data_IF_112891981143
#
_entry.id   IF_112891981143
#
_cell.length_a   1.000
_cell.length_b   1.000
_cell.length_c   1.000
_cell.angle_alpha   90.00
_cell.angle_beta   90.00
_cell.angle_gamma   90.00
#
_symmetry.space_group_name_H-M   'P 1'
#
loop_
_entity.id
_entity.type
_entity.pdbx_description
1 polymer ?
#
# COMPACT_ATOMS: atom_id res chain seq x y z
N UNK A 1 -21.17 -5.40 -14.90
CA UNK A 1 -20.70 -4.41 -13.33
C UNK A 1 -21.37 -4.39 -12.54
N UNK A 2 -22.86 -4.44 -12.64
CA UNK A 2 -23.46 -4.78 -11.17
C UNK A 2 -23.09 -5.86 -10.04
N UNK A 3 -22.46 -7.40 -10.24
CA UNK A 3 -22.15 -8.32 -9.89
C UNK A 3 -21.32 -8.44 -8.54
N UNK A 4 -20.33 -7.07 -8.38
CA UNK A 4 -19.61 -6.83 -7.34
C UNK A 4 -19.92 -5.37 -6.68
N UNK A 5 -20.73 -4.76 -7.00
CA UNK A 5 -21.27 -3.09 -6.92
C UNK A 5 -21.29 -3.27 -5.51
N UNK A 6 -22.25 -4.49 -4.87
CA UNK A 6 -22.08 -4.12 -3.14
C UNK A 6 -21.37 -4.44 -2.58
N UNK A 7 -19.88 -4.98 -2.93
CA UNK A 7 -18.98 -4.58 -1.93
C UNK A 7 -17.95 -3.78 -2.13
N UNK A 8 -18.19 -2.93 -3.00
CA UNK A 8 -17.59 -1.53 -3.01
C UNK A 8 -17.81 -0.47 -1.85
N UNK A 9 -18.65 -0.63 -1.36
CA UNK A 9 -19.21 0.56 -0.53
C UNK A 9 -18.59 -0.04 1.08
N UNK A 10 -18.43 -1.42 1.06
CA UNK A 10 -17.48 -1.55 2.74
C UNK A 10 -16.20 -1.22 2.31
N UNK A 11 -15.29 -1.76 1.33
CA UNK A 11 -14.18 -1.01 0.62
C UNK A 11 -13.72 0.38 0.72
N UNK A 12 -15.11 0.96 0.64
CA UNK A 12 -14.62 2.43 0.46
C UNK A 12 -14.65 3.07 1.74
N UNK A 13 -16.02 2.61 3.10
CA UNK A 13 -15.91 2.87 4.15
C UNK A 13 -14.42 2.44 5.03
N UNK A 14 -13.85 1.06 4.85
CA UNK A 14 -12.91 0.67 5.16
C UNK A 14 -11.33 1.82 4.89
N UNK A 15 -11.57 2.03 3.54
CA UNK A 15 -10.51 3.07 3.43
C UNK A 15 -10.83 4.55 3.92
N UNK A 16 -12.09 4.85 4.25
CA UNK A 16 -12.06 6.26 4.56
C UNK A 16 -11.66 6.04 5.84
N UNK A 17 -12.58 5.32 7.11
CA UNK A 17 -12.08 5.29 8.40
C UNK A 17 -10.39 5.09 8.43
N UNK A 18 -9.71 4.36 7.55
CA UNK A 18 -8.65 3.59 7.48
C UNK A 18 -7.61 5.62 6.70
N UNK A 19 -8.32 6.23 6.14
CA UNK A 19 -7.63 7.12 6.10
C UNK A 19 -7.60 8.41 6.66
N UNK A 20 -8.93 8.53 7.67
CA UNK A 20 -8.77 9.23 8.87
C UNK A 20 -8.43 8.52 10.04
N UNK A 21 -7.80 8.07 10.44
CA UNK A 21 -6.90 7.42 11.07
C UNK A 21 -5.25 7.89 10.83
N UNK A 22 -5.07 7.50 9.71
CA UNK A 22 -3.67 7.89 8.93
C UNK A 22 -3.23 9.48 9.21
N UNK A 23 -4.14 10.32 8.92
CA UNK A 23 -4.18 11.39 8.71
C UNK A 23 -4.18 11.83 9.84
N UNK A 24 -4.58 11.54 11.15
CA UNK A 24 -4.66 11.61 12.65
C UNK A 24 -3.05 11.99 13.14
N UNK A 25 -2.71 13.45 13.07
CA UNK A 25 -1.46 13.82 13.67
C UNK A 25 -0.85 13.37 15.20
N UNK A 26 0.18 12.83 15.90
CA UNK A 26 0.10 12.34 17.16
C UNK A 26 0.72 13.15 17.67
N UNK A 27 1.32 14.70 17.53
CA UNK A 27 1.91 15.79 17.82
C UNK A 27 0.87 16.71 17.00
N UNK A 28 -0.21 17.62 18.03
CA UNK A 28 -1.26 18.55 17.51
C UNK A 28 0.32 19.84 17.78
N UNK A 29 0.32 20.84 16.71
CA UNK A 29 1.28 21.92 17.08
C UNK A 29 0.17 23.46 17.68
N UNK A 30 0.18 22.83 19.33
CA UNK A 30 -0.49 23.56 19.76
C UNK A 30 0.50 24.55 20.58
N UNK A 31 -0.63 25.57 21.15
CA UNK A 31 0.10 27.08 21.29
C UNK A 31 0.21 26.91 23.39
N UNK A 32 1.04 27.14 23.84
CA UNK A 32 1.43 27.30 25.76
C UNK A 32 0.22 27.55 26.34
N UNK A 33 -0.66 27.92 25.95
CA UNK A 33 -2.26 28.20 26.31
C UNK A 33 -3.22 27.13 26.16
N UNK A 34 -3.13 26.61 25.06
CA UNK A 34 -3.97 25.48 24.43
C UNK A 34 -3.61 23.96 25.52
N UNK A 35 -2.30 24.01 25.54
CA UNK A 35 -1.39 22.84 26.30
C UNK A 35 -1.62 23.11 27.48
N UNK A 36 -2.02 24.58 28.22
CA UNK A 36 -2.03 24.79 29.22
C UNK A 36 -3.81 24.44 29.69
N UNK A 37 -5.11 24.75 28.90
CA UNK A 37 -5.98 24.22 29.21
C UNK A 37 -6.52 22.68 28.41
N UNK A 38 -5.33 22.08 28.09
CA UNK A 38 -5.10 20.37 27.69
C UNK A 38 -4.83 19.68 28.97
N UNK A 39 -5.08 20.33 30.13
CA UNK A 39 -3.99 19.81 31.26
C UNK A 39 -2.52 19.53 31.40
N UNK A 40 -2.08 20.13 30.71
CA UNK A 40 -0.52 20.00 30.51
C UNK A 40 -0.11 18.97 29.80
N UNK A 41 -0.79 19.00 28.38
CA UNK A 41 -0.51 17.23 27.66
C UNK A 41 -0.23 18.19 26.11
N UNK A 42 0.45 17.41 25.35
CA UNK A 42 0.95 18.05 24.14
C UNK A 42 -0.47 17.28 23.14
N UNK A 43 -1.17 16.10 23.44
CA UNK A 43 -1.78 15.21 22.98
C UNK A 43 -3.40 15.72 23.15
N UNK A 44 -4.29 15.36 22.72
CA UNK A 44 -5.96 15.05 22.85
C UNK A 44 -6.14 13.50 23.55
N UNK A 45 -6.53 13.74 24.35
CA UNK A 45 -6.84 12.51 25.01
C UNK A 45 -7.19 11.22 24.70
N UNK A 46 -8.49 11.51 23.74
CA UNK A 46 -8.79 10.19 22.73
C UNK A 46 -8.11 10.16 21.45
N UNK A 47 -7.21 11.03 20.49
CA UNK A 47 -7.01 11.34 19.50
C UNK A 47 -5.32 10.68 19.58
N UNK A 48 -4.82 11.03 20.71
CA UNK A 48 -3.25 10.65 20.97
C UNK A 48 -3.04 9.61 20.15
N UNK A 49 -4.00 8.04 20.65
CA UNK A 49 -3.67 6.77 20.33
C UNK A 49 -3.60 6.34 19.05
N UNK A 50 -4.68 7.15 18.03
CA UNK A 50 -4.81 7.20 16.94
C UNK A 50 -3.76 7.85 15.93
N UNK A 51 -2.91 8.62 16.46
CA UNK A 51 -1.69 9.19 15.65
C UNK A 51 -0.44 8.32 16.05
N UNK A 52 -0.44 7.28 17.03
CA UNK A 52 0.50 6.14 17.00
C UNK A 52 0.80 5.29 15.62
N UNK A 53 2.32 5.01 15.96
CA UNK A 53 2.92 4.10 15.23
C UNK A 53 1.95 2.67 14.62
N UNK A 54 1.64 1.73 16.06
CA UNK A 54 0.60 0.95 15.73
C UNK A 54 -0.62 1.45 15.20
N UNK A 55 -1.57 2.29 14.98
CA UNK A 55 -2.89 2.93 14.71
C UNK A 55 -2.70 2.96 13.05
N UNK A 56 -1.16 3.72 12.96
CA UNK A 56 -0.79 3.98 11.10
C UNK A 56 -0.33 2.75 10.32
N UNK A 57 0.20 1.54 11.37
CA UNK A 57 0.76 0.35 10.72
C UNK A 57 -0.30 -0.50 10.52
N UNK A 58 -1.47 -0.45 11.41
CA UNK A 58 -2.29 -1.56 11.38
C UNK A 58 -3.77 -0.93 10.45
N UNK A 59 -3.91 0.24 10.05
CA UNK A 59 -5.14 1.31 9.27
C UNK A 59 -4.01 1.05 7.48
N UNK A 60 -2.58 1.22 7.59
CA UNK A 60 -1.97 1.16 6.35
C UNK A 60 -1.98 0.19 5.85
N UNK A 61 -2.08 -1.28 6.35
CA UNK A 61 -2.54 -2.60 5.95
C UNK A 61 -3.48 -3.17 5.77
N UNK A 62 -5.07 -2.84 6.35
CA UNK A 62 -6.54 -2.39 6.23
C UNK A 62 -6.05 -1.90 4.63
N UNK A 63 -5.76 -0.97 3.93
CA UNK A 63 -5.50 -0.35 2.93
C UNK A 63 -5.17 -1.14 2.12
N UNK A 64 -3.92 -1.65 2.11
CA UNK A 64 -3.20 -2.37 1.52
C UNK A 64 -4.24 -3.98 1.16
N UNK A 65 -4.64 -4.68 2.03
CA UNK A 65 -5.65 -5.68 2.30
C UNK A 65 -6.94 -5.57 0.91
N UNK A 66 -7.40 -4.01 1.20
CA UNK A 66 -8.86 -3.90 0.90
C UNK A 66 -9.07 -3.11 -0.55
N UNK A 67 -7.55 -2.54 -0.90
CA UNK A 67 -7.02 -2.50 -2.40
C UNK A 67 -7.10 -3.59 -2.79
N UNK A 68 -5.82 -4.39 -2.81
CA UNK A 68 -5.77 -5.76 -3.12
C UNK A 68 -7.25 -6.62 -3.22
N UNK A 69 -8.04 -6.42 -2.43
CA UNK A 69 -9.53 -7.65 -2.46
C UNK A 69 -10.27 -6.76 -3.61
N UNK A 70 -10.12 -5.36 -3.79
CA UNK A 70 -10.85 -4.52 -5.03
C UNK A 70 -10.33 -5.08 -6.10
N UNK A 71 -8.81 -5.44 -6.40
CA UNK A 71 -8.20 -5.42 -7.62
C UNK A 71 -8.85 -7.00 -8.07
N UNK A 72 -9.09 -8.09 -7.27
CA UNK A 72 -9.29 -9.14 -7.24
C UNK A 72 -10.78 -9.25 -7.65
N UNK A 73 -11.57 -8.56 -7.43
CA UNK A 73 -13.03 -8.40 -7.65
C UNK A 73 -13.03 -7.94 -8.96
N UNK A 74 -12.37 -6.77 -9.75
CA UNK A 74 -12.13 -6.13 -10.93
C UNK A 74 -11.79 -6.94 -11.67
N UNK A 75 -11.09 -8.14 -11.60
CA UNK A 75 -10.38 -8.94 -12.28
C UNK A 75 -11.59 -10.13 -11.95
N UNK A 76 -12.54 -10.19 -11.61
CA UNK A 76 -13.28 -11.14 -11.34
C UNK A 76 -14.59 -10.75 -12.09
N UNK A 77 -14.89 -9.64 -12.09
CA UNK A 77 -16.03 -9.15 -12.51
C UNK A 77 -15.60 -9.07 -14.31
N UNK A 78 -15.10 -8.94 -15.12
CA UNK A 78 -14.71 -9.61 -16.55
C UNK A 78 -15.07 -11.28 -16.29
N UNK A 79 -15.43 -12.26 -15.43
CA UNK A 79 -15.10 -13.34 -15.90
C UNK A 79 -16.19 -14.23 -14.92
N UNK A 80 -17.03 -15.16 -15.63
CA UNK A 80 -18.09 -16.07 -15.76
C UNK A 80 -18.25 -17.39 -14.50
N UNK A 81 -17.27 -18.05 -14.78
CA UNK A 81 -17.03 -19.05 -13.82
C UNK A 81 -16.19 -19.75 -13.67
N UNK A 82 -16.10 -20.15 -12.46
CA UNK A 82 -14.68 -21.13 -11.86
C UNK A 82 -14.42 -22.19 -12.49
N UNK A 83 -12.79 -22.33 -12.98
CA UNK A 83 -12.69 -23.19 -13.22
C UNK A 83 -11.80 -24.46 -12.56
N UNK A 84 -12.15 -26.14 -12.67
CA UNK A 84 -11.48 -26.43 -11.52
C UNK A 84 -10.17 -26.65 -11.68
N UNK A 85 -9.56 -26.81 -10.46
CA UNK A 85 -7.80 -26.57 -10.84
C UNK A 85 -7.51 -27.87 -11.11
N UNK A 86 -8.81 -28.83 -10.69
CA UNK A 86 -7.60 -30.29 -11.40
C UNK A 86 -7.85 -30.57 -12.48
N UNK A 87 -8.74 -29.65 -13.48
CA UNK A 87 -9.29 -29.95 -14.99
C UNK A 87 -8.02 -29.11 -15.90
N UNK A 88 -7.22 -28.48 -15.29
CA UNK A 88 -6.33 -27.52 -15.50
C UNK A 88 -4.77 -28.18 -15.97
N UNK A 89 -4.85 -29.23 -15.81
CA UNK A 89 -3.60 -30.11 -16.01
C UNK A 89 -2.74 -29.63 -15.18
N UNK A 90 -1.13 -29.99 -15.21
CA UNK A 90 -0.15 -30.15 -14.32
C UNK A 90 0.51 -28.88 -13.59
N UNK A 91 0.36 -27.60 -14.40
CA UNK A 91 1.05 -26.35 -14.06
C UNK A 91 -0.01 -25.56 -12.57
N UNK A 92 -1.20 -25.62 -12.42
CA UNK A 92 -1.58 -25.23 -11.57
C UNK A 92 -1.12 -26.13 -9.44
N UNK A 93 -1.10 -27.27 -10.32
CA UNK A 93 -0.37 -28.37 -8.98
C UNK A 93 1.07 -28.38 -8.87
N UNK A 94 1.68 -27.28 -9.76
CA UNK A 94 3.04 -27.15 -9.45
C UNK A 94 3.36 -25.73 -8.86
N UNK A 95 2.65 -24.55 -9.43
CA UNK A 95 2.87 -23.07 -9.32
C UNK A 95 2.36 -22.55 -7.87
N UNK A 96 0.77 -22.98 -7.73
CA UNK A 96 0.39 -23.07 -6.35
C UNK A 96 0.83 -23.27 -4.83
N UNK A 97 1.87 -24.64 -4.76
CA UNK A 97 2.75 -24.54 -3.74
C UNK A 97 3.58 -24.45 -3.79
N UNK A 98 4.20 -23.93 -5.31
CA UNK A 98 5.77 -23.19 -4.99
C UNK A 98 5.17 -21.35 -4.40
N UNK A 99 4.04 -21.16 -5.05
CA UNK A 99 3.78 -20.18 -4.35
C UNK A 99 4.11 -20.26 -2.71
N UNK A 100 3.23 -20.86 -2.47
CA UNK A 100 2.81 -21.04 -0.92
C UNK A 100 4.40 -21.41 -0.21
N UNK A 101 5.03 -22.23 -0.58
CA UNK A 101 6.31 -22.55 -0.13
C UNK A 101 7.24 -21.19 -0.13
N UNK A 102 7.00 -20.19 -1.23
CA UNK A 102 8.06 -19.19 -0.65
C UNK A 102 7.32 -18.11 0.00
N UNK A 103 5.94 -17.89 -0.40
CA UNK A 103 5.33 -17.14 0.78
C UNK A 103 5.29 -17.49 2.31
N UNK A 104 4.95 -19.10 1.97
CA UNK A 104 5.20 -19.43 4.08
C UNK A 104 6.69 -19.29 4.37
N UNK A 105 7.59 -19.58 3.27
CA UNK A 105 9.19 -19.63 3.56
C UNK A 105 9.32 -18.14 4.30
N UNK A 106 9.17 -16.91 3.49
CA UNK A 106 9.21 -15.85 3.72
C UNK A 106 8.96 -15.81 5.65
N UNK A 107 7.99 -15.81 6.00
CA UNK A 107 6.83 -15.74 7.12
C UNK A 107 7.25 -16.71 8.43
N UNK A 108 7.90 -17.69 7.80
CA UNK A 108 8.78 -18.88 8.69
C UNK A 108 10.07 -18.37 8.78
N UNK A 109 10.75 -17.65 7.80
CA UNK A 109 11.70 -17.62 8.13
C UNK A 109 12.31 -16.07 9.06
N UNK A 110 11.07 -15.51 8.88
CA UNK A 110 11.35 -14.74 10.04
C UNK A 110 10.14 -14.84 11.49
N UNK A 111 9.71 -15.81 11.33
CA UNK A 111 9.45 -16.37 13.22
C UNK A 111 9.80 -17.14 13.48
N UNK A 112 11.03 -18.10 12.79
CA UNK A 112 11.93 -18.45 13.43
C UNK A 112 13.02 -17.81 13.86
N UNK A 113 13.45 -16.73 12.98
CA UNK A 113 14.41 -15.51 13.44
C UNK A 113 13.78 -14.63 14.62
N UNK A 114 12.80 -14.36 14.83
CA UNK A 114 12.25 -13.61 16.20
C UNK A 114 12.03 -14.39 17.02
N UNK A 115 11.75 -15.97 16.77
CA UNK A 115 11.81 -16.95 18.29
C UNK A 115 13.20 -17.28 19.16
N UNK A 116 14.05 -17.06 18.09
CA UNK A 116 15.72 -17.55 18.58
C UNK A 116 16.46 -16.52 18.68
N UNK A 117 15.61 -14.98 18.80
CA UNK A 117 16.11 -13.29 19.30
C UNK A 117 16.09 -13.56 20.61
N UNK A 118 17.31 -12.89 21.13
CA UNK A 118 17.83 -13.09 22.18
C UNK A 118 17.10 -11.45 22.91
N UNK A 119 16.38 -11.28 23.90
CA UNK A 119 16.01 -9.86 24.64
C UNK A 119 17.12 -8.91 24.81
N UNK A 120 18.31 -9.21 25.19
CA UNK A 120 19.41 -8.67 25.55
C UNK A 120 19.75 -7.60 23.98
N UNK A 121 19.28 -8.37 22.87
CA UNK A 121 19.82 -7.74 21.25
C UNK A 121 19.21 -6.36 21.61
N UNK A 122 17.98 -5.87 22.21
CA UNK A 122 16.93 -5.00 21.83
C UNK A 122 17.08 -3.86 23.38
N UNK A 123 18.57 -4.55 24.58
CA UNK A 123 18.21 -3.45 25.70
C UNK A 123 16.57 -3.73 26.90
N UNK A 124 16.06 -5.10 25.91
CA UNK A 124 15.17 -5.56 26.96
C UNK A 124 15.44 -6.66 28.55
N UNK A 125 14.75 -6.08 29.06
CA UNK A 125 14.91 -7.08 30.25
C UNK A 125 14.32 -8.70 29.95
N UNK A 126 14.91 -9.62 30.47
CA UNK A 126 14.72 -11.18 30.23
C UNK A 126 13.26 -11.28 30.06
N UNK A 127 12.73 -10.49 31.23
CA UNK A 127 11.16 -10.80 31.37
C UNK A 127 10.08 -10.55 30.20
N UNK A 128 10.72 -9.56 28.86
CA UNK A 128 10.30 -9.27 28.27
C UNK A 128 10.38 -10.42 26.35
N UNK A 129 10.72 -11.63 26.84
CA UNK A 129 10.70 -12.68 25.79
C UNK A 129 9.49 -12.63 25.94
N UNK A 130 8.02 -13.03 26.22
CA UNK A 130 7.01 -13.48 25.89
C UNK A 130 6.56 -12.62 24.48
N UNK A 131 7.16 -11.24 24.89
CA UNK A 131 6.40 -10.58 23.45
C UNK A 131 7.09 -10.93 22.09
N UNK A 132 8.37 -11.56 22.03
CA UNK A 132 8.66 -12.40 20.80
C UNK A 132 7.56 -13.45 20.60
N UNK A 133 7.81 -14.19 21.42
CA UNK A 133 7.16 -15.74 21.18
C UNK A 133 6.06 -15.38 21.34
N UNK A 134 4.84 -14.18 21.14
CA UNK A 134 3.42 -14.20 21.07
C UNK A 134 3.63 -14.03 19.81
N UNK A 135 4.07 -12.86 19.16
CA UNK A 135 4.85 -12.52 17.94
C UNK A 135 4.94 -13.82 17.03
N UNK A 136 6.15 -14.12 17.57
CA UNK A 136 6.46 -15.86 16.70
C UNK A 136 5.32 -16.94 16.60
N UNK A 137 4.46 -17.13 17.42
CA UNK A 137 2.88 -17.95 17.06
C UNK A 137 2.30 -17.86 16.28
N UNK A 138 2.07 -16.23 16.09
CA UNK A 138 1.27 -15.34 15.45
C UNK A 138 1.37 -15.63 13.82
N UNK A 139 3.23 -15.92 14.10
CA UNK A 139 3.53 -16.03 12.69
C UNK A 139 3.59 -17.10 12.25
N UNK A 140 3.60 -18.32 12.97
CA UNK A 140 3.68 -19.87 12.74
C UNK A 140 1.94 -20.19 12.42
N UNK A 141 1.20 -19.57 13.07
CA UNK A 141 -0.20 -19.50 13.09
C UNK A 141 -0.66 -19.19 11.30
N UNK A 142 -0.36 -17.94 10.82
CA UNK A 142 -0.18 -17.39 9.62
C UNK A 142 0.21 -18.59 8.51
N UNK A 143 1.65 -19.44 8.66
CA UNK A 143 2.46 -20.24 8.07
C UNK A 143 1.11 -21.42 7.87
N UNK A 144 0.47 -21.98 8.78
CA UNK A 144 -0.17 -22.97 8.69
C UNK A 144 -1.74 -22.89 8.60
N UNK A 145 -2.38 -22.02 8.12
CA UNK A 145 -3.23 -21.16 7.77
C UNK A 145 -2.81 -20.65 6.00
N UNK A 146 -2.01 -20.81 5.83
CA UNK A 146 -0.89 -20.68 4.36
C UNK A 146 -1.20 -22.14 3.49
N UNK A 147 -0.68 -23.46 4.80
CA UNK A 147 -0.69 -24.67 4.20
C UNK A 147 -2.20 -25.30 4.13
N UNK A 148 -2.89 -24.59 4.97
CA UNK A 148 -4.50 -25.03 4.83
C UNK A 148 -4.76 -24.31 3.70
N UNK A 149 -4.66 -23.07 3.39
CA UNK A 149 -5.30 -22.61 1.88
C UNK A 149 -4.70 -23.52 1.28
N UNK A 150 -3.36 -23.61 0.52
CA UNK A 150 -2.88 -24.40 -0.38
C UNK A 150 -3.41 -25.88 -0.42
N UNK A 151 -3.60 -26.34 0.39
CA UNK A 151 -4.41 -27.95 0.34
C UNK A 151 -5.74 -27.28 0.16
N UNK A 152 -6.55 -26.74 0.09
CA UNK A 152 -7.57 -26.70 -0.36
C UNK A 152 -8.22 -25.92 -1.22
N UNK A 153 -6.83 -25.08 -1.59
CA UNK A 153 -6.71 -24.84 -3.14
C UNK A 153 -6.50 -26.10 -4.03
N UNK A 154 -5.98 -26.85 -3.86
CA UNK A 154 -5.60 -28.23 -4.22
C UNK A 154 -6.62 -29.22 -4.66
N UNK A 155 -7.66 -28.76 -3.49
CA UNK A 155 -8.88 -29.61 -3.31
C UNK A 155 -10.09 -29.39 -3.80
N UNK A 156 -9.84 -28.31 -5.05
CA UNK A 156 -10.92 -27.68 -5.90
C UNK A 156 -11.99 -26.50 -5.24
N UNK A 157 -10.74 -26.32 -3.52
CA UNK A 157 -12.08 -24.91 -2.85
C UNK A 157 -10.97 -24.02 -2.92
N UNK A 158 -10.89 -23.12 -3.94
CA UNK A 158 -9.97 -22.15 -3.89
C UNK A 158 -10.62 -20.72 -3.66
N UNK A 159 -11.53 -20.48 -3.59
CA UNK A 159 -12.47 -19.56 -3.43
C UNK A 159 -12.73 -19.33 -1.41
N UNK A 160 -12.81 -20.93 -0.82
CA UNK A 160 -12.58 -20.78 -0.02
C UNK A 160 -11.51 -20.83 0.85
N UNK A 161 -10.44 -21.28 0.38
CA UNK A 161 -8.77 -21.20 0.64
C UNK A 161 -8.56 -19.91 0.80
N UNK A 162 -8.49 -18.89 -0.26
CA UNK A 162 -8.28 -17.16 -0.61
C UNK A 162 -9.08 -16.81 0.86
N UNK A 163 -10.80 -16.77 0.97
CA UNK A 163 -11.37 -16.08 1.65
C UNK A 163 -11.12 -16.16 2.99
N UNK A 164 -10.46 -18.06 3.33
CA UNK A 164 -9.66 -18.13 4.87
C UNK A 164 -8.69 -17.30 4.86
N UNK A 165 -7.25 -17.72 4.13
CA UNK A 165 -6.23 -17.04 4.35
C UNK A 165 -6.48 -14.96 4.41
N UNK A 166 -7.21 -14.54 3.48
CA UNK A 166 -7.80 -12.98 3.68
C UNK A 166 -7.87 -12.99 5.23
N UNK A 167 -8.87 -13.86 5.61
CA UNK A 167 -9.09 -13.17 6.68
C UNK A 167 -8.19 -13.67 8.19
N UNK A 168 -7.41 -14.46 7.95
CA UNK A 168 -6.83 -14.98 8.78
C UNK A 168 -5.62 -13.61 8.91
N UNK A 169 -5.48 -13.44 7.41
CA UNK A 169 -4.10 -12.68 6.98
C UNK A 169 -4.88 -10.82 8.08
N UNK A 170 -6.13 -10.58 7.73
CA UNK A 170 -6.43 -9.33 8.03
C UNK A 170 -6.83 -9.50 9.64
N UNK A 171 -7.40 -10.54 9.50
CA UNK A 171 -7.32 -10.47 11.49
C UNK A 171 -5.86 -10.52 12.28
N UNK A 172 -5.32 -10.92 11.99
CA UNK A 172 -3.37 -11.15 12.18
C UNK A 172 -2.98 -9.73 12.83
N UNK A 173 -3.15 -9.35 11.01
CA UNK A 173 -2.22 -7.95 10.73
C UNK A 173 -3.16 -6.57 11.53
N UNK A 174 -4.19 -6.48 11.12
CA UNK A 174 -5.02 -5.44 11.87
C UNK A 174 -5.84 -5.30 13.15
N UNK A 175 -6.42 -6.54 13.38
CA UNK A 175 -6.86 -6.92 14.59
C UNK A 175 -5.94 -7.15 15.92
N UNK A 176 -4.89 -8.36 15.65
CA UNK A 176 -4.19 -8.57 16.61
C UNK A 176 -3.05 -7.57 17.02
N UNK A 177 -2.19 -7.61 15.62
CA UNK A 177 -0.93 -7.13 15.99
C UNK A 177 -1.27 -5.76 15.89
N UNK A 178 -2.18 -4.95 15.65
CA UNK A 178 -3.00 -3.67 15.93
C UNK A 178 -2.89 -2.89 17.14
N UNK A 179 -3.74 -4.39 17.81
CA UNK A 179 -3.77 -3.67 19.33
C UNK A 179 -2.73 -3.75 19.95
N UNK A 180 -2.41 -5.05 19.66
CA UNK A 180 -0.53 -5.88 20.71
C UNK A 180 0.24 -4.92 20.34
N UNK A 181 0.55 -3.86 18.84
CA UNK A 181 0.80 -2.86 18.80
C UNK A 181 1.01 -1.74 19.92
N UNK A 182 -0.06 -1.09 20.44
CA UNK A 182 0.12 -0.61 21.69
C UNK A 182 0.89 -1.19 22.97
N UNK A 183 0.51 -2.17 22.96
CA UNK A 183 0.93 -3.10 24.45
C UNK A 183 2.42 -2.94 24.28
N UNK A 184 2.86 -3.12 23.10
CA UNK A 184 4.22 -3.28 22.38
C UNK A 184 5.00 -1.69 22.90
N UNK A 185 3.96 -0.70 22.26
CA UNK A 185 4.72 0.28 22.55
C UNK A 185 5.20 0.72 23.88
N UNK A 186 4.07 0.37 24.52
CA UNK A 186 4.39 0.71 26.23
C UNK A 186 5.19 0.23 26.74
N UNK A 187 5.67 -1.09 26.39
CA UNK A 187 5.97 -1.74 27.36
C UNK A 187 7.40 -2.57 26.62
N UNK A 188 7.54 -2.59 25.11
CA UNK A 188 8.81 -2.67 24.34
C UNK A 188 9.04 -1.65 22.79
N UNK A 189 9.25 -0.56 23.43
CA UNK A 189 9.36 0.34 21.69
C UNK A 189 10.52 -0.05 21.13
N UNK A 190 11.21 -0.45 21.25
CA UNK A 190 12.31 -1.03 20.21
C UNK A 190 11.83 -1.76 19.19
N UNK A 191 11.19 -2.74 19.77
CA UNK A 191 10.57 -4.47 19.22
C UNK A 191 9.30 -3.81 18.00
N UNK A 192 9.09 -2.96 18.65
CA UNK A 192 8.11 -2.08 17.71
C UNK A 192 8.29 -1.96 16.39
N UNK A 193 9.48 -1.71 15.66
CA UNK A 193 9.83 -2.15 14.67
C UNK A 193 9.53 -3.59 13.87
N UNK A 194 10.21 -4.29 15.02
CA UNK A 194 9.79 -5.91 14.43
C UNK A 194 8.72 -6.14 14.03
N UNK A 195 7.62 -5.66 14.87
CA UNK A 195 6.31 -6.06 14.79
C UNK A 195 5.53 -5.70 13.54
N UNK A 196 6.22 -4.42 12.96
CA UNK A 196 5.72 -3.61 11.87
C UNK A 196 6.72 -4.47 10.58
N UNK A 197 7.82 -5.05 10.74
CA UNK A 197 8.13 -5.76 9.28
C UNK A 197 7.33 -7.59 9.83
N UNK A 198 7.09 -7.90 10.65
CA UNK A 198 5.93 -9.04 10.83
C UNK A 198 4.41 -8.89 9.91
N UNK A 199 3.85 -7.94 10.31
CA UNK A 199 2.47 -7.15 9.56
C UNK A 199 2.66 -7.14 8.26
N UNK A 200 3.78 -6.68 8.02
CA UNK A 200 4.34 -6.42 6.36
C UNK A 200 4.50 -7.79 5.51
N UNK A 201 5.44 -8.91 6.17
CA UNK A 201 5.61 -10.23 6.03
C UNK A 201 4.69 -11.22 5.65
N UNK A 202 3.30 -11.10 6.36
CA UNK A 202 2.44 -11.47 6.44
C UNK A 202 1.55 -10.76 5.32
N UNK A 203 1.44 -9.75 5.42
CA UNK A 203 0.48 -9.41 4.06
C UNK A 203 0.82 -9.19 2.60
N UNK A 204 2.64 -9.79 2.40
CA UNK A 204 3.15 -9.77 1.43
C UNK A 204 2.96 -11.37 0.59
N UNK A 205 3.13 -12.40 1.74
CA UNK A 205 2.95 -13.78 1.88
C UNK A 205 1.44 -13.69 1.88
N UNK A 206 0.30 -13.08 1.85
CA UNK A 206 -0.98 -13.00 1.28
C UNK A 206 -1.05 -12.53 0.47
N UNK A 207 -0.92 -11.79 -0.33
CA UNK A 207 -0.90 -10.71 -1.89
C UNK A 207 -0.44 -12.24 -2.82
N UNK A 208 0.97 -12.90 -2.20
CA UNK A 208 1.41 -13.49 -3.53
C UNK A 208 0.66 -15.03 -3.50
N UNK A 209 0.52 -15.59 -2.60
CA UNK A 209 -0.48 -16.67 -1.98
C UNK A 209 -2.07 -17.08 -3.08
N UNK A 210 -2.75 -15.75 -2.50
CA UNK A 210 -4.05 -15.55 -3.26
C UNK A 210 -3.70 -15.20 -4.28
N UNK A 211 -2.52 -13.94 -4.95
CA UNK A 211 -2.70 -14.04 -6.85
C UNK A 211 -2.31 -15.01 -7.13
N UNK A 212 -1.41 -15.92 -6.56
CA UNK A 212 -1.42 -17.32 -7.52
C UNK A 212 -2.76 -18.30 -7.58
N UNK A 213 -2.87 -18.09 -6.15
CA UNK A 213 -4.35 -19.00 -6.26
C UNK A 213 -5.51 -18.24 -7.69
N UNK A 214 -5.55 -17.15 -7.33
CA UNK A 214 -6.40 -16.33 -8.47
C UNK A 214 -6.61 -16.32 -9.59
N UNK A 215 -4.93 -16.63 -10.51
CA UNK A 215 -4.69 -16.58 -11.41
C UNK A 215 -4.71 -18.12 -12.10
N UNK A 216 -4.80 -18.91 -11.56
CA UNK A 216 -5.37 -20.36 -11.73
C UNK A 216 -6.47 -20.35 -11.82
N UNK A 217 -7.28 -20.38 -10.69
CA UNK A 217 -8.83 -20.12 -9.84
C UNK A 217 -9.72 -19.51 -12.09
N UNK A 218 -9.19 -18.83 -12.52
CA UNK A 218 -9.57 -17.78 -13.72
C UNK A 218 -8.96 -17.94 -14.78
N UNK A 219 -7.95 -19.29 -14.92
CA UNK A 219 -7.19 -19.05 -16.16
C UNK A 219 -8.42 -19.84 -17.44
N UNK A 220 -8.45 -19.37 -18.30
CA UNK A 220 -9.48 -19.90 -19.21
C UNK A 220 -10.79 -19.77 -18.73
N UNK A 221 -11.01 -18.73 -17.82
CA UNK A 221 -12.64 -18.57 -17.91
C UNK A 221 -13.47 -17.72 -18.97
N UNK A 222 -14.74 -17.99 -19.18
CA UNK A 222 -15.17 -17.18 -20.25
C UNK A 222 -15.39 -15.55 -19.78
N UNK A 223 -14.35 -14.54 -20.53
CA UNK A 223 -14.68 -13.06 -20.75
C UNK A 223 -15.62 -12.93 -21.03
N UNK A 224 -16.71 -12.40 -19.99
CA UNK A 224 -18.72 -11.84 -20.14
C UNK A 224 -18.78 -10.58 -21.22
N UNK A 225 -17.36 -9.70 -20.96
CA UNK A 225 -17.31 -8.91 -21.89
C UNK A 225 -15.90 -8.40 -22.33
N UNK A 226 -15.84 -7.14 -23.51
CA UNK A 226 -14.87 -6.31 -23.61
C UNK A 226 -14.32 -5.46 -22.61
N UNK A 227 -12.91 -5.59 -22.13
CA UNK A 227 -12.31 -4.58 -20.92
C UNK A 227 -12.51 -3.20 -21.83
N UNK A 228 -13.65 -2.19 -21.77
CA UNK A 228 -12.58 -0.74 -21.97
C UNK A 228 -12.09 0.02 -21.27
N UNK A 229 -11.07 -0.29 -21.71
CA UNK A 229 -9.67 0.62 -20.85
C UNK A 229 -10.06 1.98 -21.10
N UNK A 230 -9.44 2.79 -20.63
CA UNK A 230 -9.40 4.15 -20.73
C UNK A 230 -10.51 4.73 -20.77
N UNK A 231 -11.87 4.56 -20.79
CA UNK A 231 -13.22 5.38 -20.10
C UNK A 231 -13.19 5.25 -18.35
N UNK A 232 -12.67 6.33 -17.79
CA UNK A 232 -12.47 6.55 -16.48
C UNK A 232 -13.70 7.87 -16.31
N UNK A 233 -14.54 7.89 -15.33
CA UNK A 233 -15.08 9.07 -15.03
C UNK A 233 -14.29 10.42 -14.49
N UNK A 234 -14.72 11.84 -15.33
CA UNK A 234 -14.10 12.83 -14.86
C UNK A 234 -13.91 13.04 -13.33
N UNK A 235 -14.78 12.80 -12.33
CA UNK A 235 -14.75 12.65 -10.88
C UNK A 235 -13.62 11.91 -10.65
N UNK A 236 -13.38 10.69 -11.35
CA UNK A 236 -12.03 9.64 -10.58
C UNK A 236 -11.27 10.85 -11.11
N UNK A 237 -10.63 11.40 -12.14
CA UNK A 237 -9.73 11.72 -12.51
C UNK A 237 -9.44 13.35 -11.58
N UNK A 238 -10.23 13.51 -11.55
CA UNK A 238 -10.00 15.12 -10.22
C UNK A 238 -9.90 14.05 -9.00
N UNK A 239 -10.20 13.14 -8.86
CA UNK A 239 -9.82 12.68 -7.75
C UNK A 239 -8.20 12.20 -7.30
N UNK A 240 -8.02 11.41 -8.25
CA UNK A 240 -6.43 11.10 -8.49
C UNK A 240 -5.55 11.95 -8.49
N UNK A 241 -5.69 13.29 -8.88
CA UNK A 241 -5.24 14.58 -8.84
C UNK A 241 -4.90 15.22 -7.68
N UNK A 242 -6.64 15.61 -7.26
CA UNK A 242 -6.09 16.10 -5.64
C UNK A 242 -5.52 14.85 -5.05
N UNK A 243 -5.73 13.37 -4.56
CA UNK A 243 -5.20 12.59 -4.08
C UNK A 243 -3.03 12.67 -3.79
N UNK A 244 -3.33 13.03 -5.19
CA UNK A 244 -1.47 13.17 -5.34
C UNK A 244 -1.10 14.82 -5.16
N UNK A 245 -1.79 15.44 -4.77
CA UNK A 245 -1.37 16.54 -4.02
C UNK A 245 -1.01 16.50 -2.22
N UNK A 246 -2.73 16.06 -2.06
CA UNK A 246 -2.55 15.54 -0.31
C UNK A 246 -1.16 14.47 -0.09
N UNK A 247 -1.00 13.56 -0.87
CA UNK A 247 -0.46 12.82 -0.28
C UNK A 247 1.22 12.84 -0.56
N UNK A 248 1.73 13.86 -1.77
CA UNK A 248 2.59 14.45 -1.34
C UNK A 248 3.20 15.39 -0.56
N UNK A 249 2.30 16.42 -0.22
CA UNK A 249 2.10 17.25 0.48
C UNK A 249 2.53 16.75 2.29
N UNK A 250 1.83 15.37 2.28
CA UNK A 250 1.78 14.82 3.84
C UNK A 250 3.19 14.14 4.02
N UNK A 251 3.58 13.70 2.78
CA UNK A 251 5.16 12.79 3.07
C UNK A 251 5.88 13.70 3.24
N UNK A 252 6.33 14.86 2.75
CA UNK A 252 7.00 16.20 3.02
C UNK A 252 6.77 16.60 4.35
N UNK A 253 5.29 16.81 4.95
CA UNK A 253 5.58 17.20 6.13
C UNK A 253 5.97 15.86 7.29
N UNK A 254 5.76 14.76 7.15
CA UNK A 254 6.57 13.98 8.25
C UNK A 254 8.06 13.62 8.16
N UNK A 255 8.10 13.77 6.74
CA UNK A 255 9.78 13.75 6.48
C UNK A 255 10.59 15.17 7.22
N UNK A 256 10.06 16.69 7.24
CA UNK A 256 10.20 17.16 8.27
C UNK A 256 10.34 16.98 9.36
N UNK A 257 9.13 15.96 10.14
CA UNK A 257 9.06 15.57 11.57
C UNK A 257 10.53 14.87 12.25
N UNK A 258 10.66 13.92 10.84
CA UNK A 258 12.24 13.40 11.26
C UNK A 258 12.81 14.01 11.36
N UNK A 259 13.39 14.56 10.33
CA UNK A 259 14.53 15.61 10.47
C UNK A 259 14.59 16.87 11.34
N UNK A 260 13.54 16.87 11.52
CA UNK A 260 13.21 18.56 12.57
C UNK A 260 13.62 17.43 14.33
N UNK A 261 13.57 16.56 14.50
CA UNK A 261 13.67 15.58 15.73
C UNK A 261 15.30 15.26 16.18
N UNK A 262 16.15 16.17 15.07
CA UNK A 262 17.31 15.89 14.92
C UNK A 262 18.40 17.25 15.62
N UNK A 263 17.02 18.50 15.97
CA UNK A 263 17.27 19.56 17.06
C UNK A 263 18.53 20.26 15.87
N UNK A 264 19.22 20.47 16.61
CA UNK A 264 20.56 21.31 16.63
C UNK A 264 22.11 20.65 15.95
N UNK A 265 21.50 19.35 15.64
CA UNK A 265 22.48 18.85 15.24
C UNK A 265 22.98 17.78 14.02
N UNK A 266 23.98 18.02 13.23
CA UNK A 266 24.04 17.87 11.98
C UNK A 266 24.32 16.32 11.86
N UNK A 267 25.09 15.86 13.05
CA UNK A 267 25.22 14.37 13.05
C UNK A 267 24.72 14.17 14.77
N UNK A 268 24.07 12.88 14.71
CA UNK A 268 23.37 12.96 16.32
C UNK A 268 24.40 12.17 17.53
N UNK A 269 24.54 13.20 18.08
CA UNK A 269 25.69 12.97 19.54
C UNK A 269 26.81 13.17 19.20
N UNK A 270 27.29 13.61 17.76
CA UNK A 270 28.91 13.86 17.60
C UNK A 270 29.06 15.61 17.13
N UNK A 271 28.25 16.01 16.12
CA UNK A 271 28.60 17.21 15.45
C UNK A 271 27.19 18.47 15.80
N UNK A 272 27.38 19.07 16.63
CA UNK A 272 26.14 20.01 16.95
C UNK A 272 26.72 21.20 16.54
N UNK A 273 25.80 21.70 15.71
CA UNK A 273 25.76 22.88 15.17
C UNK A 273 25.79 24.12 16.44
N UNK A 274 26.74 24.93 16.18
CA UNK A 274 27.22 25.83 17.26
C UNK A 274 26.39 27.55 16.42
N UNK A 275 25.76 27.31 15.21
CA UNK A 275 25.66 28.63 14.71
C UNK A 275 24.28 29.72 15.07
N UNK A 276 24.71 31.19 14.79
CA UNK A 276 22.83 31.78 15.32
C UNK A 276 21.86 31.24 14.48
N UNK A 277 22.21 30.60 13.20
CA UNK A 277 20.88 29.82 12.81
C UNK A 277 20.46 28.37 12.91
N UNK A 278 20.69 27.86 13.89
CA UNK A 278 20.99 26.62 14.09
C UNK A 278 19.30 26.38 15.17
N UNK A 279 18.53 26.61 14.15
CA UNK A 279 17.10 27.03 15.30
C UNK A 279 15.65 25.79 14.81
N UNK A 280 15.39 25.17 15.41
CA UNK A 280 13.76 24.10 14.45
C UNK A 280 13.12 25.26 14.31
N UNK A 281 13.27 25.46 12.77
CA UNK A 281 11.65 26.05 12.37
C UNK A 281 10.54 25.86 12.67
N UNK A 282 9.50 27.24 12.88
CA UNK A 282 8.06 26.95 13.83
C UNK A 282 7.45 26.28 12.60
N UNK A 283 6.34 25.30 13.05
CA UNK A 283 5.67 24.48 12.50
C UNK A 283 4.83 25.35 11.02
N UNK A 284 4.79 26.44 11.11
CA UNK A 284 4.14 27.73 9.85
C UNK A 284 5.49 27.91 8.91
N UNK A 285 6.58 28.57 9.48
CA UNK A 285 7.78 28.30 8.20
C UNK A 285 7.64 26.99 7.71
N UNK A 286 7.81 25.79 8.26
CA UNK A 286 8.41 24.48 7.85
C UNK A 286 6.96 24.19 6.47
N UNK A 287 5.56 24.37 6.94
CA UNK A 287 4.80 24.32 6.13
C UNK A 287 4.84 24.91 4.67
N UNK A 288 5.27 26.55 4.76
CA UNK A 288 5.30 27.33 3.84
C UNK A 288 6.33 26.80 2.63
N UNK A 289 7.91 25.92 3.68
CA UNK A 289 8.92 25.30 2.68
C UNK A 289 8.92 24.17 1.73
N UNK A 290 7.96 23.29 2.94
CA UNK A 290 7.51 22.59 2.40
C UNK A 290 6.94 22.24 0.93
N UNK A 291 5.48 23.28 1.66
CA UNK A 291 4.28 23.93 0.62
C UNK A 291 4.73 24.27 -0.92
N UNK A 292 5.51 25.11 -0.94
CA UNK A 292 6.75 25.89 -1.77
C UNK A 292 7.54 24.45 -2.50
N UNK A 293 8.31 23.31 -1.85
CA UNK A 293 8.51 22.56 -2.68
C UNK A 293 7.93 21.35 -3.31
N UNK A 294 6.44 21.11 -3.24
CA UNK A 294 5.92 20.37 -3.40
C UNK A 294 5.09 21.67 -4.60
N UNK A 295 4.51 22.75 -4.78
CA UNK A 295 4.05 23.45 -5.54
C UNK A 295 5.22 23.68 -6.96
N UNK A 296 6.70 23.65 -6.68
CA UNK A 296 7.72 23.46 -7.37
C UNK A 296 7.73 22.11 -8.54
N UNK A 297 7.37 20.97 -7.81
CA UNK A 297 7.43 19.68 -7.79
C UNK A 297 6.63 19.57 -9.07
N UNK A 298 4.82 19.52 -8.69
CA UNK A 298 3.93 20.02 -9.06
C UNK A 298 3.74 20.30 -10.52
N UNK A 299 4.95 21.86 -10.50
CA UNK A 299 4.61 22.58 -11.97
C UNK A 299 5.77 21.75 -12.63
N UNK A 300 6.71 21.55 -11.93
CA UNK A 300 7.51 20.54 -13.30
C UNK A 300 7.09 18.95 -13.65
N UNK A 301 5.78 18.44 -13.08
CA UNK A 301 5.15 17.70 -13.58
C UNK A 301 4.23 17.96 -14.61
N UNK A 302 3.52 19.06 -14.46
CA UNK A 302 2.79 19.96 -15.19
C UNK A 302 3.66 19.96 -16.59
N UNK A 303 4.87 20.49 -16.59
CA UNK A 303 5.49 20.86 -17.53
C UNK A 303 5.78 19.69 -18.32
N UNK A 304 6.16 18.29 -17.62
CA UNK A 304 6.30 17.26 -18.21
C UNK A 304 5.09 16.85 -18.78
N UNK A 305 4.03 17.16 -18.49
CA UNK A 305 2.80 16.03 -19.02
C UNK A 305 2.79 17.04 -20.24
N UNK A 306 2.46 18.53 -20.06
CA UNK A 306 2.70 18.80 -21.41
C UNK A 306 3.33 19.28 -22.90
N UNK A 307 4.61 18.82 -22.47
CA UNK A 307 5.31 18.37 -23.36
C UNK A 307 5.26 17.13 -23.76
N UNK A 308 4.79 15.87 -23.31
CA UNK A 308 4.52 14.80 -23.24
C UNK A 308 2.95 14.70 -24.44
N UNK A 309 2.16 15.64 -24.11
CA UNK A 309 0.90 16.09 -24.93
C UNK A 309 1.44 16.71 -26.30
N UNK A 310 2.42 17.75 -26.21
CA UNK A 310 3.22 18.41 -28.13
C UNK A 310 3.43 17.31 -28.34
N UNK A 311 4.43 15.87 -27.91
CA UNK A 311 4.95 14.72 -28.86
C UNK A 311 3.84 14.12 -28.99
N UNK A 312 2.95 13.91 -28.69
CA UNK A 312 1.66 12.83 -28.83
C UNK A 312 1.15 13.76 -30.23
N UNK A 313 0.83 15.36 -30.14
CA UNK A 313 0.26 15.34 -31.06
C UNK A 313 0.83 15.61 -32.23
N UNK A 314 1.91 15.84 -32.30
CA UNK A 314 3.35 15.70 -33.51
C UNK A 314 3.11 14.34 -34.14
N UNK A 315 2.92 13.29 -33.61
CA UNK A 315 2.80 11.86 -33.75
C UNK A 315 1.46 12.11 -34.60
N UNK A 316 0.59 12.21 -34.17
CA UNK A 316 -0.86 12.39 -34.56
C UNK A 316 -1.01 12.97 -35.97
N UNK A 317 -0.48 14.23 -35.78
CA UNK A 317 0.09 14.82 -36.94
C UNK A 317 0.66 14.42 -38.48
N UNK A 318 1.51 13.37 -37.70
CA UNK A 318 2.82 13.11 -38.75
C UNK A 318 1.55 11.55 -39.32
N UNK A 319 0.87 11.13 -38.89
CA UNK A 319 0.33 10.04 -38.99
C UNK A 319 -1.23 10.43 -40.07
N UNK A 320 -1.03 11.60 -39.57
CA UNK A 320 -2.75 12.00 -40.66
C UNK A 320 -2.14 12.67 -42.08
N UNK A 321 -0.69 13.17 -41.93
CA UNK A 321 -0.21 13.79 -43.12
C UNK A 321 0.72 12.47 -43.90
N UNK A 322 0.96 11.73 -43.32
CA UNK A 322 1.58 10.14 -44.23
C UNK A 322 -0.24 9.48 -44.89
N UNK A 323 -1.18 9.18 -44.26
CA UNK A 323 -2.47 8.96 -44.15
C UNK A 323 -3.02 9.74 -46.01
N UNK A 324 -2.74 10.91 -45.55
CA UNK A 324 -3.09 11.93 -46.33
C UNK A 324 -2.16 11.52 -47.93
N UNK A 325 -0.54 11.63 -47.96
CA UNK A 325 0.13 11.40 -49.08
C UNK A 325 -0.05 10.20 -49.73
N UNK A 326 -0.30 9.17 -49.04
CA UNK A 326 -0.41 8.04 -49.34
C UNK A 326 -2.11 7.56 -50.59
N UNK A 327 -3.09 8.89 -50.10
CA UNK A 327 -4.14 8.87 -50.59
C UNK A 327 -4.35 10.13 -51.70
N UNK A 328 -3.22 10.74 -51.57
CA UNK A 328 -2.91 11.82 -52.94
C UNK A 328 -2.18 10.74 -53.86
N UNK A 329 -1.47 10.04 -53.42
CA UNK A 329 -0.57 9.04 -54.42
C UNK A 329 -1.51 7.53 -55.30
N UNK A 330 -2.65 7.39 -54.84
CA UNK A 330 -3.46 6.71 -55.24
C UNK A 330 -4.27 6.98 -56.18
N UNK A 331 -4.71 8.44 -55.81
CA UNK A 331 -5.74 9.53 -57.44
C UNK A 331 -4.95 9.70 -58.27
N UNK A 332 -3.94 9.78 -58.95
CA UNK A 332 -3.02 9.91 -59.70
C UNK A 332 -2.39 9.24 -60.36
N UNK A 333 -3.01 7.88 -60.53
CA UNK A 333 -2.59 6.88 -61.63
C UNK A 333 -3.56 7.12 -63.22
N UNK A 334 -3.23 8.25 -63.77
CA UNK A 334 -3.60 8.51 -65.47
C UNK A 334 -4.02 9.34 -65.49
N UNK A 335 -2.54 10.49 -65.92
CA UNK A 335 -2.16 11.17 -66.99
C UNK A 335 -1.63 10.87 -68.14
N UNK A 336 -2.23 10.84 -69.09
CA UNK A 336 -1.76 10.06 -70.33
C UNK A 336 -0.21 10.34 -71.25
N UNK A 337 0.39 9.99 -71.75
CA UNK A 337 1.25 9.90 -72.55
C UNK A 337 -0.15 9.57 -74.05
N UNK A 338 0.64 10.41 -74.83
CA UNK A 338 0.45 10.22 -76.64
C UNK A 338 -0.55 10.96 -77.21
N UNK A 339 -0.34 11.79 -78.16
CA UNK A 339 -0.22 12.49 -79.33
C UNK A 339 0.71 14.08 -79.12
#
# INVERSE_FOLDING_TARGET
AERYYGYIKWILAALIISFAVWLTPHNLPLTGQEVGEMGGSQYHPTLKFMGLMPAKNAVINLIILSTFFSFLLYRRGNKSDVVPISQQGRAPMIVIPLAGLAAIGMVAQYAVSLLNMDPGVLDLPADRAQYFHTVGYLLLFECAAGVVAVVLALKDRGKLGQGIYLAVTAFNVVIFLGVYGFVVMEKASPFLRNVAVAQFLQLISCIILVSAIDLFLFKGAKEIGKLQWGKMSVRSQYALLLLTFVITMNMGLMGFIRSGLRGDWHVFGVMRDTSSWSFTPTNFTMTQMVGLAVLVFMVGVSFMFWLGGIAANKTDASHVDEAQGAEELEVHPGGSADV
#
